data_IF_641067214881
#
_entry.id   IF_641067214881
#
_cell.length_a   1.000
_cell.length_b   1.000
_cell.length_c   1.000
_cell.angle_alpha   90.00
_cell.angle_beta   90.00
_cell.angle_gamma   90.00
#
_symmetry.space_group_name_H-M   'P 1'
#
loop_
_entity.id
_entity.type
_entity.pdbx_description
1 polymer ?
#
# COMPACT_ATOMS: atom_id res chain seq x y z
N UNK A 1 22.66 14.14 8.76
CA UNK A 1 21.94 15.22 9.02
C UNK A 1 20.76 14.90 8.10
N UNK A 2 21.04 15.52 7.27
CA UNK A 2 20.50 16.21 5.82
C UNK A 2 19.72 15.12 4.64
N UNK A 3 20.28 14.10 4.80
CA UNK A 3 19.56 12.64 4.45
C UNK A 3 19.09 11.86 5.41
N UNK A 4 18.77 12.41 6.88
CA UNK A 4 18.05 11.63 7.49
C UNK A 4 16.22 12.24 7.78
N UNK A 5 16.57 13.96 7.52
CA UNK A 5 15.28 14.61 7.42
C UNK A 5 14.59 14.33 6.22
N UNK A 6 15.29 14.26 5.04
CA UNK A 6 14.56 13.63 3.95
C UNK A 6 13.70 12.01 3.92
N UNK A 7 14.59 11.27 4.69
CA UNK A 7 14.01 9.65 4.47
C UNK A 7 12.98 9.75 5.58
N UNK A 8 12.36 10.78 6.69
CA UNK A 8 12.05 11.34 7.66
C UNK A 8 10.64 11.67 6.98
N UNK A 9 10.62 12.79 5.90
CA UNK A 9 9.51 13.52 5.29
C UNK A 9 9.01 12.46 4.21
N UNK A 10 10.22 11.47 3.80
CA UNK A 10 9.68 10.96 2.32
C UNK A 10 8.60 9.45 3.23
N UNK A 11 8.84 9.38 4.86
CA UNK A 11 7.69 7.99 5.72
C UNK A 11 6.95 8.87 5.74
N UNK A 12 6.72 10.20 6.15
CA UNK A 12 5.43 11.12 6.69
C UNK A 12 4.80 10.95 5.74
N UNK A 13 5.49 10.94 4.91
CA UNK A 13 4.33 11.23 3.10
C UNK A 13 3.68 10.10 3.28
N UNK A 14 4.22 8.94 3.10
CA UNK A 14 4.09 7.63 2.70
C UNK A 14 2.75 7.40 3.78
N UNK A 15 3.03 7.75 4.67
CA UNK A 15 1.93 7.42 6.03
C UNK A 15 1.08 8.19 6.05
N UNK A 16 0.71 9.65 5.30
CA UNK A 16 -0.92 10.16 5.05
C UNK A 16 -1.40 9.72 3.65
N UNK A 17 -0.87 9.41 2.79
CA UNK A 17 -1.17 8.44 1.57
C UNK A 17 -1.74 7.45 2.13
N UNK A 18 -1.20 6.66 2.71
CA UNK A 18 -1.92 5.23 3.33
C UNK A 18 -3.08 5.37 3.99
N UNK A 19 -3.45 6.41 5.05
CA UNK A 19 -4.10 7.13 5.58
C UNK A 19 -5.15 7.48 4.84
N UNK A 20 -4.94 8.32 3.90
CA UNK A 20 -5.99 8.98 3.05
C UNK A 20 -6.60 7.87 1.85
N UNK A 21 -5.63 6.92 1.66
CA UNK A 21 -6.61 5.71 0.46
C UNK A 21 -7.04 4.45 1.37
N UNK A 22 -7.06 4.91 3.19
CA UNK A 22 -7.46 4.23 4.04
C UNK A 22 -7.38 2.90 3.76
N UNK A 23 -5.94 1.92 3.32
CA UNK A 23 -5.19 0.81 3.70
C UNK A 23 -4.43 1.13 4.91
N UNK A 24 -4.28 -0.52 5.01
CA UNK A 24 -3.20 -0.71 5.85
C UNK A 24 -2.11 -1.74 5.63
N UNK A 25 -0.59 -1.58 6.46
CA UNK A 25 0.14 -2.77 6.21
C UNK A 25 -0.48 -3.91 6.72
N UNK A 26 -0.59 -5.15 6.11
CA UNK A 26 -0.49 -7.03 6.75
C UNK A 26 0.37 -7.45 5.84
N UNK A 27 0.54 -8.48 6.46
CA UNK A 27 1.57 -9.15 6.37
C UNK A 27 0.73 -11.06 5.89
N UNK A 28 1.14 -11.56 4.94
CA UNK A 28 0.82 -13.12 4.52
C UNK A 28 1.58 -14.41 4.37
N UNK A 29 1.86 -15.44 5.23
CA UNK A 29 2.73 -16.25 4.73
C UNK A 29 2.14 -17.16 3.47
N UNK A 30 2.97 -17.32 2.43
CA UNK A 30 2.58 -18.33 1.51
C UNK A 30 3.81 -19.33 0.98
N UNK A 31 3.94 -20.46 1.05
CA UNK A 31 4.71 -21.14 0.74
C UNK A 31 6.31 -21.08 1.53
N UNK A 32 5.95 -20.48 2.87
CA UNK A 32 7.42 -19.77 3.58
C UNK A 32 7.77 -18.78 3.10
N UNK A 33 7.00 -17.62 2.55
CA UNK A 33 7.67 -16.84 2.19
C UNK A 33 6.62 -15.67 2.65
N UNK A 34 7.30 -14.47 3.30
CA UNK A 34 6.08 -13.35 4.55
C UNK A 34 5.72 -12.44 3.25
N UNK A 35 5.51 -12.11 2.60
CA UNK A 35 4.23 -10.63 1.35
C UNK A 35 3.80 -9.86 2.37
N UNK A 36 4.38 -8.57 2.00
CA UNK A 36 4.09 -7.31 2.69
C UNK A 36 3.10 -7.26 1.57
N UNK A 37 1.88 -6.48 2.40
CA UNK A 37 0.69 -6.10 1.27
C UNK A 37 -0.11 -4.77 1.99
N UNK A 38 -0.72 -3.62 1.35
CA UNK A 38 -1.37 -2.69 1.86
C UNK A 38 -2.99 -3.22 1.63
N UNK A 39 -3.89 -3.79 2.44
CA UNK A 39 -5.26 -3.94 2.54
C UNK A 39 -6.31 -2.62 2.47
N UNK A 40 -7.87 -2.40 2.10
CA UNK A 40 -7.97 -1.46 2.11
C UNK A 40 -9.31 -2.42 3.07
N UNK A 41 -10.23 -1.95 4.59
CA UNK A 41 -11.23 -1.96 5.07
C UNK A 41 -12.23 -2.40 4.21
N UNK A 42 -12.66 -2.32 3.53
CA UNK A 42 -13.73 -2.61 2.15
C UNK A 42 -14.01 -3.84 1.61
N UNK A 43 -13.91 -4.25 2.98
CA UNK A 43 -13.89 -6.12 2.35
C UNK A 43 -15.03 -7.01 1.76
N UNK A 44 -16.66 -6.48 1.99
CA UNK A 44 -17.76 -6.79 0.72
C UNK A 44 -17.34 -6.23 -0.54
N UNK A 45 -16.71 -5.59 -1.03
CA UNK A 45 -16.66 -4.97 -2.13
C UNK A 45 -16.17 -5.69 -3.09
N UNK A 46 -16.16 -5.74 -4.39
CA UNK A 46 -15.06 -6.17 -5.72
C UNK A 46 -13.61 -6.11 -4.96
N UNK A 47 -12.96 -7.48 -4.99
CA UNK A 47 -11.55 -7.16 -4.69
C UNK A 47 -11.03 -6.69 -6.16
N UNK A 48 -9.75 -5.59 -5.95
CA UNK A 48 -9.14 -5.39 -7.01
C UNK A 48 -7.89 -5.77 -6.59
N UNK A 49 -7.01 -6.24 -7.18
CA UNK A 49 -5.46 -6.43 -6.95
C UNK A 49 -4.64 -5.38 -7.69
N UNK A 50 -3.52 -4.79 -7.20
CA UNK A 50 -2.67 -3.95 -7.77
C UNK A 50 -1.75 -4.43 -7.65
N UNK A 51 -0.59 -4.59 -8.76
CA UNK A 51 0.55 -5.14 -8.60
C UNK A 51 1.56 -4.49 -9.23
N UNK A 52 2.64 -3.74 -8.93
CA UNK A 52 3.87 -2.99 -9.22
C UNK A 52 4.84 -3.38 -10.37
N UNK A 53 5.35 -2.74 -10.69
CA UNK A 53 6.79 -3.04 -12.17
C UNK A 53 8.03 -3.69 -11.68
N UNK A 54 8.98 -3.28 -11.69
CA UNK A 54 10.17 -3.76 -11.97
C UNK A 54 10.82 -3.08 -10.62
N UNK A 55 11.35 -2.83 -9.96
CA UNK A 55 12.35 -2.15 -8.53
C UNK A 55 11.30 -0.99 -8.01
N UNK A 56 9.71 -1.57 -8.08
CA UNK A 56 8.57 -0.55 -7.43
C UNK A 56 8.19 -1.63 -6.08
N UNK A 57 7.45 -1.04 -5.74
CA UNK A 57 6.76 -0.86 -3.95
C UNK A 57 5.37 -0.77 -4.16
N UNK A 58 4.55 -1.65 -3.42
CA UNK A 58 3.14 -1.38 -3.02
C UNK A 58 2.53 0.25 -2.62
N UNK A 59 3.44 0.93 -2.01
CA UNK A 59 3.34 2.27 -2.21
C UNK A 59 3.48 3.29 -3.51
N UNK A 60 3.92 3.23 -4.43
CA UNK A 60 3.80 3.58 -5.96
C UNK A 60 1.91 3.67 -6.34
N UNK A 61 1.38 2.66 -5.49
CA UNK A 61 -0.33 2.94 -5.76
C UNK A 61 -0.97 3.75 -5.35
N UNK A 62 -0.36 4.52 -3.94
CA UNK A 62 -1.16 5.13 -3.11
C UNK A 62 -2.02 6.17 -3.44
N UNK A 63 -1.76 7.29 -4.51
CA UNK A 63 -2.39 8.44 -5.31
C UNK A 63 -3.85 7.64 -6.08
N UNK A 64 -3.65 6.73 -6.46
CA UNK A 64 -4.47 5.59 -7.27
C UNK A 64 -6.03 5.14 -6.55
N UNK A 65 -5.05 4.21 -5.60
CA UNK A 65 -5.56 3.67 -4.10
C UNK A 65 -6.23 4.67 -3.70
N UNK A 66 -5.89 6.10 -3.07
CA UNK A 66 -7.00 7.08 -3.04
C UNK A 66 -8.23 7.22 -3.45
N UNK A 67 -8.06 7.83 -4.93
CA UNK A 67 -9.46 7.59 -5.62
C UNK A 67 -10.29 6.42 -5.95
N UNK A 68 -9.88 5.33 -5.57
CA UNK A 68 -10.57 4.11 -6.03
C UNK A 68 -11.25 3.63 -4.28
N UNK A 69 -10.74 4.62 -3.04
CA UNK A 69 -11.07 4.02 -1.92
C UNK A 69 -13.02 4.11 -1.60
N UNK A 70 -13.23 3.12 -1.01
CA UNK A 70 -14.69 3.01 -0.88
C UNK A 70 -15.33 1.90 -1.70
N UNK A 71 -14.59 2.01 -3.07
CA UNK A 71 -15.60 1.69 -4.08
C UNK A 71 -14.91 -0.05 -4.59
N UNK A 72 -13.90 -0.53 -3.77
CA UNK A 72 -13.39 -1.89 -4.34
C UNK A 72 -12.78 -2.37 -2.74
N UNK A 73 -12.68 -3.46 -3.00
CA UNK A 73 -11.35 -4.36 -1.85
C UNK A 73 -10.56 -4.43 -2.30
N UNK A 74 -9.25 -3.03 -1.82
CA UNK A 74 -7.96 -3.12 -2.25
C UNK A 74 -7.35 -4.21 -1.97
N UNK A 75 -6.63 -4.75 -3.06
CA UNK A 75 -4.91 -5.34 -2.32
C UNK A 75 -4.12 -4.93 -2.36
N UNK A 76 -3.13 -4.54 -2.43
CA UNK A 76 -2.05 -4.02 -3.08
C UNK A 76 -0.62 -4.63 -2.57
N UNK A 77 0.18 -5.40 -3.16
CA UNK A 77 1.01 -6.51 -3.20
C UNK A 77 2.48 -5.99 -3.40
N UNK A 78 3.57 -6.52 -2.03
CA UNK A 78 4.99 -6.11 -2.53
C UNK A 78 5.34 -7.37 -3.07
N UNK A 79 5.78 -7.43 -4.62
CA UNK A 79 6.53 -8.54 -5.31
C UNK A 79 7.50 -8.96 -4.88
#
# INVERSE_FOLDING_TARGET
MILEIKKWLYKVTLNLLRKQAKVILQHIEVEGYSIAYLESSHQNAKTLILIHGLNDEKDSWLMFAGALKGKYHLIIIDL
#
